data_IF_614499648802
#
_entry.id   IF_614499648802
#
_cell.length_a   1.000
_cell.length_b   1.000
_cell.length_c   1.000
_cell.angle_alpha   90.00
_cell.angle_beta   90.00
_cell.angle_gamma   90.00
#
_symmetry.space_group_name_H-M   'P 1'
#
loop_
_entity.id
_entity.type
_entity.pdbx_description
1 polymer ?
#
# COMPACT_ATOMS: atom_id res chain seq x y z
N UNK A 1 51.64 7.68 27.45
CA UNK A 1 51.32 8.63 25.80
C UNK A 1 50.74 7.02 25.05
N UNK A 2 49.50 7.14 25.23
CA UNK A 2 49.10 6.31 24.27
C UNK A 2 47.77 6.63 23.34
N UNK A 3 47.99 6.33 21.96
CA UNK A 3 47.29 6.52 21.20
C UNK A 3 46.54 5.49 20.54
N UNK A 4 45.24 5.66 19.82
CA UNK A 4 44.14 5.85 19.69
C UNK A 4 44.14 4.53 18.98
N UNK A 5 43.13 3.60 19.15
CA UNK A 5 42.80 2.45 18.14
C UNK A 5 40.90 2.93 17.90
N UNK A 6 40.87 4.01 16.56
CA UNK A 6 39.62 4.45 15.81
C UNK A 6 39.37 4.38 14.96
N UNK A 7 40.33 3.41 14.01
CA UNK A 7 39.75 3.74 12.38
C UNK A 7 40.04 1.97 11.94
N UNK A 8 39.17 1.74 11.18
CA UNK A 8 38.55 0.57 10.65
C UNK A 8 37.21 -0.42 11.14
N UNK A 9 36.22 0.37 10.92
CA UNK A 9 35.23 -0.35 10.16
C UNK A 9 34.85 0.27 9.52
N UNK A 10 34.69 1.52 9.02
CA UNK A 10 33.77 2.21 7.66
C UNK A 10 34.02 1.68 6.35
N UNK A 11 34.72 1.19 5.82
CA UNK A 11 35.23 0.17 5.11
C UNK A 11 34.60 -0.79 4.18
N UNK A 12 33.96 -2.00 5.30
CA UNK A 12 33.60 -2.75 4.67
C UNK A 12 31.92 -2.93 4.60
N UNK A 13 31.49 -1.69 4.94
CA UNK A 13 29.89 -1.61 4.73
C UNK A 13 29.22 -0.97 3.57
N UNK A 14 30.65 -0.41 2.96
CA UNK A 14 30.62 0.50 1.93
C UNK A 14 30.52 -0.47 0.70
N UNK A 15 31.13 -1.50 0.84
CA UNK A 15 31.40 -2.50 -0.50
C UNK A 15 30.47 -3.21 -0.74
N UNK A 16 29.80 -3.84 0.60
CA UNK A 16 28.60 -4.59 0.84
C UNK A 16 27.22 -3.90 -0.14
N UNK A 17 27.16 -2.44 0.25
CA UNK A 17 25.83 -1.51 -0.30
C UNK A 17 26.50 -1.30 -2.02
N UNK A 18 28.17 -0.98 -2.38
CA UNK A 18 27.78 -0.88 -3.48
C UNK A 18 27.84 -2.12 -4.61
N UNK A 19 28.36 -3.22 -3.79
CA UNK A 19 28.39 -4.63 -4.51
C UNK A 19 26.81 -5.18 -4.51
N UNK A 20 25.36 -4.77 -3.94
CA UNK A 20 24.20 -5.09 -4.01
C UNK A 20 23.68 -3.97 -5.16
N UNK A 21 24.38 -2.88 -5.56
CA UNK A 21 23.82 -1.88 -6.49
C UNK A 21 24.56 -2.24 -8.15
N UNK A 22 25.29 -2.61 -8.11
CA UNK A 22 26.02 -3.31 -9.15
C UNK A 22 25.55 -4.87 -9.94
N UNK A 23 25.58 -5.38 -8.61
CA UNK A 23 24.87 -6.91 -8.85
C UNK A 23 23.50 -6.52 -9.12
N UNK A 24 22.28 -5.64 -9.12
CA UNK A 24 21.23 -5.49 -9.33
C UNK A 24 20.78 -5.10 -10.69
N UNK A 25 21.57 -4.54 -11.24
CA UNK A 25 22.03 -3.39 -12.49
C UNK A 25 22.48 -4.69 -13.69
N UNK A 26 23.13 -6.11 -12.87
CA UNK A 26 23.57 -6.51 -13.92
C UNK A 26 22.18 -7.96 -14.42
N UNK A 27 22.03 -7.79 -12.64
CA UNK A 27 21.09 -9.46 -13.12
C UNK A 27 19.25 -9.04 -13.49
N UNK A 28 19.30 -7.62 -13.99
CA UNK A 28 17.99 -7.40 -14.61
C UNK A 28 18.12 -7.15 -15.95
N UNK A 29 19.00 -7.40 -16.10
CA UNK A 29 19.89 -6.97 -17.99
C UNK A 29 19.66 -8.51 -19.13
N UNK A 30 18.66 -9.50 -18.35
CA UNK A 30 17.85 -10.51 -19.67
C UNK A 30 16.73 -10.00 -19.85
N UNK A 31 16.58 -9.87 -21.10
CA UNK A 31 15.47 -9.65 -22.02
C UNK A 31 14.41 -10.26 -21.66
N UNK A 32 13.45 -10.01 -20.95
CA UNK A 32 12.24 -10.86 -20.62
C UNK A 32 10.91 -11.01 -21.17
N UNK A 33 11.31 -11.03 -22.50
CA UNK A 33 9.94 -11.39 -23.73
C UNK A 33 8.94 -12.12 -22.88
N UNK A 34 7.80 -11.05 -22.68
CA UNK A 34 6.73 -11.59 -21.99
C UNK A 34 6.08 -12.58 -23.38
N UNK A 35 5.27 -14.01 -22.90
CA UNK A 35 4.63 -14.45 -23.43
C UNK A 35 3.50 -13.83 -23.97
N UNK A 36 3.64 -13.26 -25.48
CA UNK A 36 2.18 -13.24 -26.40
C UNK A 36 1.48 -14.49 -27.18
N UNK A 37 0.58 -14.47 -25.88
CA UNK A 37 -0.38 -15.58 -26.06
C UNK A 37 -0.73 -16.28 -24.49
N UNK A 38 -1.96 -15.81 -24.37
CA UNK A 38 -2.68 -16.15 -23.53
C UNK A 38 -4.39 -15.57 -23.45
N UNK A 39 -5.12 -16.58 -23.55
CA UNK A 39 -6.44 -16.52 -24.12
C UNK A 39 -7.51 -14.97 -23.25
N UNK A 40 -8.15 -14.50 -23.72
CA UNK A 40 -8.63 -13.06 -22.53
C UNK A 40 -9.45 -13.46 -21.87
N UNK A 41 -9.11 -13.46 -20.50
CA UNK A 41 -9.82 -13.36 -19.03
C UNK A 41 -10.92 -13.23 -19.32
N UNK A 42 -12.08 -13.67 -18.38
CA UNK A 42 -12.86 -13.66 -17.53
C UNK A 42 -12.25 -13.06 -16.41
N UNK A 43 -12.98 -12.18 -15.83
CA UNK A 43 -12.87 -12.11 -14.23
C UNK A 43 -13.61 -12.51 -13.58
N UNK A 44 -12.98 -13.13 -12.56
CA UNK A 44 -13.53 -13.83 -11.47
C UNK A 44 -13.24 -15.28 -11.24
N UNK A 45 -12.57 -16.26 -12.37
CA UNK A 45 -12.32 -17.59 -12.70
C UNK A 45 -10.69 -18.12 -11.98
N UNK A 46 -10.75 -18.44 -10.50
CA UNK A 46 -10.02 -19.38 -10.32
C UNK A 46 -9.58 -20.89 -10.90
N UNK A 47 -8.23 -20.29 -10.89
CA UNK A 47 -7.72 -21.72 -11.42
C UNK A 47 -7.01 -22.63 -10.65
N UNK A 48 -6.77 -24.04 -10.91
CA UNK A 48 -5.68 -25.18 -10.38
C UNK A 48 -4.40 -25.11 -11.45
N UNK A 49 -3.48 -25.12 -11.23
CA UNK A 49 -1.94 -25.57 -11.32
C UNK A 49 -1.45 -26.23 -10.51
N UNK A 50 -0.76 -27.43 -10.83
CA UNK A 50 -0.46 -28.63 -10.32
C UNK A 50 -1.01 -28.48 -8.28
N UNK A 51 -2.41 -28.42 -8.22
CA UNK A 51 -3.33 -28.48 -6.95
C UNK A 51 -3.14 -26.99 -6.10
N UNK A 52 -2.44 -26.01 -6.73
CA UNK A 52 -2.55 -24.78 -5.89
C UNK A 52 -3.77 -23.74 -6.90
N UNK A 53 -4.67 -23.57 -6.05
CA UNK A 53 -5.36 -22.55 -6.54
C UNK A 53 -4.85 -20.94 -6.14
N UNK A 54 -5.24 -20.68 -7.78
CA UNK A 54 -4.66 -18.93 -7.79
C UNK A 54 -5.46 -18.21 -8.98
N UNK A 55 -5.46 -17.20 -8.92
CA UNK A 55 -6.84 -16.32 -10.26
C UNK A 55 -6.04 -15.54 -10.37
N UNK A 56 -4.53 -15.47 -10.51
CA UNK A 56 -3.83 -14.84 -11.32
C UNK A 56 -2.67 -15.73 -11.96
N UNK A 57 -2.02 -15.86 -12.82
CA UNK A 57 -1.17 -16.27 -13.55
C UNK A 57 0.13 -16.36 -12.73
N UNK A 58 1.05 -17.75 -12.31
CA UNK A 58 1.86 -18.00 -11.00
C UNK A 58 3.10 -17.04 -11.86
N UNK A 59 3.13 -17.21 -12.63
CA UNK A 59 4.53 -16.94 -13.37
C UNK A 59 4.60 -14.92 -13.18
N UNK A 60 3.82 -14.40 -13.25
CA UNK A 60 3.57 -12.78 -12.93
C UNK A 60 3.86 -12.60 -11.48
N UNK A 61 3.53 -13.33 -10.59
CA UNK A 61 4.27 -13.33 -9.68
C UNK A 61 5.78 -13.38 -9.22
N UNK A 62 6.41 -12.53 -8.86
CA UNK A 62 7.96 -12.44 -8.63
C UNK A 62 8.64 -11.89 -7.59
N UNK A 63 10.02 -12.09 -7.62
CA UNK A 63 10.46 -12.00 -5.98
C UNK A 63 10.42 -10.45 -6.22
N UNK A 64 10.82 -9.78 -5.34
CA UNK A 64 11.35 -8.29 -4.61
C UNK A 64 12.61 -7.99 -4.45
N UNK A 65 13.24 -9.62 -4.15
CA UNK A 65 14.44 -9.34 -3.93
C UNK A 65 14.50 -9.65 -1.71
N UNK A 66 13.89 -9.55 -1.18
CA UNK A 66 13.99 -9.85 0.00
C UNK A 66 12.82 -11.20 0.20
N UNK A 67 13.59 -12.61 0.88
CA UNK A 67 12.63 -13.56 0.99
C UNK A 67 11.43 -13.31 1.90
N UNK A 68 10.14 -13.98 2.30
CA UNK A 68 9.28 -14.41 2.87
C UNK A 68 10.13 -13.73 4.25
N UNK A 69 9.41 -12.68 4.92
CA UNK A 69 9.33 -11.76 6.17
C UNK A 69 10.94 -11.38 6.06
N UNK A 70 11.46 -10.94 5.04
CA UNK A 70 12.63 -10.59 4.88
C UNK A 70 12.50 -9.41 5.10
N UNK A 71 11.24 -8.06 5.04
CA UNK A 71 10.69 -7.10 5.78
C UNK A 71 10.09 -7.40 6.65
N UNK A 72 10.35 -7.77 8.00
CA UNK A 72 9.34 -7.69 9.26
C UNK A 72 8.16 -6.69 9.36
N UNK A 73 7.21 -7.77 9.51
CA UNK A 73 6.10 -6.90 9.91
C UNK A 73 6.42 -6.74 11.30
N UNK A 74 5.66 -5.32 11.78
CA UNK A 74 4.67 -4.98 12.95
C UNK A 74 3.59 -5.68 13.70
N UNK A 75 4.18 -6.88 14.89
CA UNK A 75 3.08 -7.43 15.30
C UNK A 75 2.82 -7.31 16.25
N UNK A 76 3.49 -6.43 16.83
CA UNK A 76 3.45 -5.79 18.71
C UNK A 76 3.74 -3.94 18.58
N UNK A 77 2.83 -3.09 17.76
CA UNK A 77 3.03 -1.83 17.31
C UNK A 77 3.30 -1.34 19.02
N UNK A 78 4.05 -0.44 18.88
CA UNK A 78 4.21 0.51 20.33
C UNK A 78 3.85 1.92 19.74
N UNK A 79 3.16 2.83 20.22
CA UNK A 79 2.69 4.28 20.24
C UNK A 79 3.46 5.40 21.56
N UNK A 80 3.55 6.29 20.72
CA UNK A 80 4.08 7.89 21.57
C UNK A 80 3.25 8.65 21.10
N UNK A 81 3.15 9.89 22.41
CA UNK A 81 2.23 10.98 22.04
C UNK A 81 2.93 11.66 20.65
N UNK A 82 1.74 13.00 20.26
CA UNK A 82 2.24 13.50 19.18
C UNK A 82 3.43 14.63 18.97
N UNK A 83 3.60 15.03 20.81
CA UNK A 83 4.84 15.60 21.15
C UNK A 83 5.96 14.93 21.47
N UNK A 84 6.20 13.40 21.48
CA UNK A 84 7.39 13.02 21.72
C UNK A 84 7.32 12.56 20.04
N UNK A 85 6.36 12.37 19.28
CA UNK A 85 6.63 12.02 17.64
C UNK A 85 7.18 12.88 16.97
N UNK A 86 7.12 14.08 17.84
CA UNK A 86 7.16 15.53 16.52
C UNK A 86 8.75 15.62 16.93
N UNK A 87 9.47 14.77 18.06
CA UNK A 87 11.12 14.46 17.75
C UNK A 87 11.63 13.74 16.62
N UNK A 88 10.86 13.33 15.54
CA UNK A 88 11.13 12.69 14.30
C UNK A 88 10.45 12.89 13.43
N UNK A 89 9.67 13.44 13.51
CA UNK A 89 8.69 13.76 11.99
C UNK A 89 8.34 15.53 12.26
N UNK A 90 8.05 16.03 11.21
CA UNK A 90 7.79 17.22 10.80
C UNK A 90 6.50 17.52 10.34
N UNK A 91 5.51 18.01 10.19
CA UNK A 91 3.90 18.14 9.84
C UNK A 91 3.74 17.94 8.25
N UNK A 92 4.83 17.93 6.89
CA UNK A 92 5.15 17.03 6.08
C UNK A 92 5.11 15.91 5.66
N UNK A 93 5.56 15.05 6.65
CA UNK A 93 5.99 13.81 6.27
C UNK A 93 4.49 13.17 6.28
N UNK A 94 4.45 12.09 5.56
CA UNK A 94 3.14 11.40 5.25
C UNK A 94 2.77 10.17 5.73
N UNK A 95 1.86 9.69 5.87
CA UNK A 95 1.53 8.65 6.41
C UNK A 95 -0.01 8.20 6.77
N UNK A 96 -0.19 7.06 7.23
CA UNK A 96 -2.00 6.51 7.03
C UNK A 96 -2.68 6.93 8.19
N UNK A 97 -3.49 7.58 8.51
CA UNK A 97 -3.92 8.14 9.63
C UNK A 97 -5.52 6.91 9.69
N UNK A 98 -5.67 6.96 11.07
CA UNK A 98 -7.41 6.66 10.99
C UNK A 98 -7.88 6.71 12.30
N UNK A 99 -9.18 6.63 12.95
CA UNK A 99 -10.17 6.62 13.78
C UNK A 99 -10.90 5.53 14.05
N UNK A 100 -10.81 4.55 15.11
CA UNK A 100 -12.00 3.89 15.13
C UNK A 100 -12.06 4.21 16.72
N UNK A 101 -13.32 3.68 17.23
CA UNK A 101 -13.62 4.04 18.37
C UNK A 101 -13.30 5.55 19.13
N UNK A 102 -13.17 6.37 18.63
CA UNK A 102 -12.77 7.77 19.32
C UNK A 102 -10.97 7.33 19.85
N UNK A 103 -9.97 6.03 19.27
CA UNK A 103 -8.57 5.69 19.23
C UNK A 103 -7.95 6.53 17.62
N UNK A 104 -7.75 7.58 17.78
CA UNK A 104 -6.96 8.19 16.66
C UNK A 104 -5.57 7.72 16.36
N UNK A 105 -5.34 7.00 15.47
CA UNK A 105 -3.23 6.42 15.18
C UNK A 105 -3.20 7.27 13.90
N UNK A 106 -2.25 7.39 13.83
CA UNK A 106 -1.30 7.67 12.68
C UNK A 106 0.31 6.66 12.48
N UNK A 107 0.58 6.32 10.87
CA UNK A 107 1.92 5.21 10.99
C UNK A 107 2.65 5.87 10.07
N UNK A 108 3.73 6.81 10.02
CA UNK A 108 4.52 7.09 8.72
C UNK A 108 4.78 6.50 8.39
N UNK A 109 4.87 6.97 7.24
CA UNK A 109 5.70 6.74 5.85
C UNK A 109 7.12 6.13 5.90
N UNK A 110 8.04 6.95 7.09
CA UNK A 110 9.48 6.73 7.11
C UNK A 110 9.06 5.69 7.94
N UNK A 111 8.79 5.09 8.49
CA UNK A 111 8.71 3.78 9.40
C UNK A 111 8.04 2.49 8.49
N UNK A 112 6.70 2.86 8.02
CA UNK A 112 5.87 1.50 6.64
C UNK A 112 7.02 1.24 5.83
N UNK A 113 7.44 2.22 5.14
CA UNK A 113 8.36 1.15 4.14
C UNK A 113 9.39 0.79 4.81
N UNK A 114 9.82 0.18 5.92
CA UNK A 114 10.86 -0.56 6.31
C UNK A 114 9.97 -2.05 6.86
N UNK A 115 8.81 -1.96 6.59
CA UNK A 115 7.79 -2.83 7.42
C UNK A 115 6.80 -3.54 6.26
N UNK A 116 6.42 -2.69 5.81
CA UNK A 116 4.92 -2.86 4.91
C UNK A 116 3.82 -2.88 5.61
N UNK A 117 3.53 -3.89 6.58
CA UNK A 117 2.73 -4.20 7.52
C UNK A 117 2.37 -4.17 8.79
N UNK A 118 1.81 -3.76 9.69
CA UNK A 118 1.47 -3.70 11.22
C UNK A 118 0.42 -4.18 11.12
N UNK A 119 0.19 -5.19 12.49
CA UNK A 119 -0.72 -6.00 12.11
C UNK A 119 -1.28 -5.36 14.08
N UNK A 120 -2.27 -4.69 14.12
CA UNK A 120 -2.65 -3.94 15.16
C UNK A 120 -4.34 -4.06 15.58
N UNK A 121 -4.47 -3.56 16.85
CA UNK A 121 -5.82 -3.47 17.22
C UNK A 121 -5.99 -1.38 17.80
N UNK A 122 -7.17 -1.16 17.19
CA UNK A 122 -7.20 0.52 17.20
C UNK A 122 -8.74 0.05 17.52
N UNK A 123 -8.73 1.29 18.79
CA UNK A 123 -10.14 1.29 19.72
C UNK A 123 -11.02 -0.37 20.17
N UNK A 124 -10.25 -1.31 20.42
CA UNK A 124 -10.61 -2.28 20.11
C UNK A 124 -10.86 -3.72 19.27
N UNK A 125 -10.98 -2.72 17.92
CA UNK A 125 -11.10 -3.30 16.69
C UNK A 125 -9.64 -4.23 15.81
N UNK A 126 -9.11 -5.13 15.67
CA UNK A 126 -8.08 -5.88 14.77
C UNK A 126 -8.14 -5.46 13.07
N UNK A 127 -6.84 -4.45 12.77
CA UNK A 127 -6.75 -3.92 11.66
C UNK A 127 -5.57 -4.21 10.86
N UNK A 128 -5.40 -4.64 10.13
CA UNK A 128 -4.30 -4.65 9.08
C UNK A 128 -3.75 -3.73 8.46
N UNK A 129 -3.02 -2.87 8.44
CA UNK A 129 -2.24 -1.71 8.48
C UNK A 129 -1.24 -2.26 6.92
N UNK A 130 -1.31 -1.52 5.87
CA UNK A 130 -0.23 -1.98 4.89
C UNK A 130 0.22 -1.04 3.83
N UNK A 131 1.04 -1.02 3.72
CA UNK A 131 1.77 0.16 2.58
C UNK A 131 3.15 -0.65 1.30
N UNK A 132 2.69 -0.34 0.49
CA UNK A 132 3.41 -0.19 -0.56
C UNK A 132 4.07 0.85 -1.23
N UNK A 133 5.68 0.76 -0.78
CA UNK A 133 6.16 2.24 -1.44
C UNK A 133 6.04 2.16 -2.92
N UNK A 134 6.46 0.91 -3.36
CA UNK A 134 6.44 1.56 -4.96
C UNK A 134 5.63 1.80 -5.53
N UNK A 135 4.38 1.46 -5.26
CA UNK A 135 2.84 1.90 -5.65
C UNK A 135 1.86 3.18 -4.76
N UNK A 136 2.92 3.78 -3.92
CA UNK A 136 2.49 4.79 -2.90
C UNK A 136 0.61 4.62 -2.60
N UNK A 137 0.66 3.16 -2.32
CA UNK A 137 -0.46 2.79 -1.98
C UNK A 137 -0.40 2.42 -0.43
N UNK A 138 -1.06 2.88 0.46
CA UNK A 138 -1.46 2.98 2.08
C UNK A 138 -3.22 2.32 2.13
N UNK A 139 -3.01 1.12 2.62
CA UNK A 139 -4.60 0.69 2.73
C UNK A 139 -4.73 -0.29 4.16
N UNK A 140 -5.88 0.19 4.84
CA UNK A 140 -6.09 -0.69 5.89
C UNK A 140 -7.09 -1.80 5.80
N UNK A 141 -7.53 -2.71 6.08
CA UNK A 141 -7.98 -3.80 6.09
C UNK A 141 -8.56 -4.75 7.50
N UNK A 142 -9.57 -4.67 7.50
CA UNK A 142 -10.24 -5.74 8.70
C UNK A 142 -9.57 -7.30 8.70
N UNK A 143 -8.83 -7.45 9.10
CA UNK A 143 -8.33 -9.04 8.78
C UNK A 143 -9.12 -10.14 9.26
N UNK A 144 -10.52 -9.65 8.65
CA UNK A 144 -11.19 -11.11 9.57
C UNK A 144 -11.59 -11.73 7.70
N UNK A 145 -11.31 -13.09 8.02
CA UNK A 145 -11.32 -13.87 7.27
C UNK A 145 -12.20 -15.27 7.18
N UNK A 146 -13.10 -15.64 6.70
CA UNK A 146 -14.34 -16.42 6.94
C UNK A 146 -14.64 -17.00 8.51
N UNK A 147 -14.89 -15.67 9.41
CA UNK A 147 -15.10 -15.17 10.36
C UNK A 147 -14.14 -15.48 11.17
N UNK A 148 -12.65 -15.68 11.11
CA UNK A 148 -11.24 -15.61 12.32
C UNK A 148 -11.14 -14.59 11.56
N UNK A 149 -10.12 -14.03 12.81
CA UNK A 149 -9.11 -13.18 12.43
C UNK A 149 -7.45 -13.72 12.26
N UNK A 150 -7.21 -13.15 11.00
CA UNK A 150 -6.00 -13.62 10.86
C UNK A 150 -4.54 -12.76 10.68
N UNK A 151 -3.41 -12.95 11.18
CA UNK A 151 -2.33 -12.30 10.87
C UNK A 151 -1.69 -12.04 9.58
N UNK A 152 -0.70 -10.83 9.41
CA UNK A 152 -0.38 -11.03 7.81
C UNK A 152 0.81 -10.97 8.09
N UNK A 153 1.76 -11.36 7.00
CA UNK A 153 3.44 -11.03 7.06
C UNK A 153 3.68 -10.85 5.19
N UNK A 154 5.07 -9.97 4.99
CA UNK A 154 5.46 -10.11 3.95
C UNK A 154 5.85 -10.96 3.35
N UNK A 155 5.22 -11.60 1.54
CA UNK A 155 6.03 -12.50 1.29
C UNK A 155 7.70 -12.57 0.73
N UNK A 156 7.50 -11.23 0.30
CA UNK A 156 8.94 -10.38 -0.30
C UNK A 156 8.36 -10.63 -1.84
N UNK A 157 6.91 -11.15 -2.13
CA UNK A 157 6.80 -11.02 -3.76
C UNK A 157 5.85 -9.38 -4.08
N UNK A 158 6.27 -10.07 -5.07
CA UNK A 158 4.98 -8.43 -6.31
C UNK A 158 4.19 -9.27 -7.17
N UNK A 159 2.86 -8.91 -7.41
CA UNK A 159 2.39 -8.64 -8.38
C UNK A 159 2.07 -7.68 -9.10
N UNK A 160 2.23 -6.80 -10.54
CA UNK A 160 1.93 -6.11 -11.12
C UNK A 160 2.95 -4.87 -9.89
N UNK A 161 4.43 -4.80 -10.04
CA UNK A 161 4.74 -4.01 -8.90
C UNK A 161 4.56 -3.76 -7.43
N UNK A 162 3.31 -4.57 -7.16
CA UNK A 162 2.28 -4.07 -5.51
C UNK A 162 2.96 -5.35 -5.11
N UNK A 163 2.38 -4.89 -3.59
CA UNK A 163 3.04 -5.98 -2.28
C UNK A 163 1.95 -7.20 -2.84
N UNK A 164 2.53 -8.12 -2.64
CA UNK A 164 2.05 -9.59 -2.34
C UNK A 164 1.82 -9.76 -0.31
N UNK A 165 1.32 -9.56 -0.03
CA UNK A 165 1.36 -10.04 1.52
C UNK A 165 0.97 -12.16 1.54
N UNK A 166 1.38 -12.23 2.45
CA UNK A 166 1.04 -13.48 2.41
C UNK A 166 -0.36 -13.97 4.47
N UNK A 167 -0.89 -14.75 4.44
CA UNK A 167 -1.62 -14.70 5.67
C UNK A 167 -0.80 -16.06 6.49
N UNK A 168 -0.61 -15.88 7.61
CA UNK A 168 0.31 -16.98 8.39
C UNK A 168 -0.74 -18.01 9.10
N UNK A 169 -1.94 -18.27 8.89
CA UNK A 169 -2.74 -19.31 9.06
C UNK A 169 -2.77 -20.43 8.07
N UNK A 170 -2.53 -19.75 6.24
CA UNK A 170 -2.81 -20.60 5.49
C UNK A 170 -1.68 -20.53 4.44
N UNK A 171 -1.11 -19.87 4.32
CA UNK A 171 0.15 -19.68 3.24
C UNK A 171 0.00 -19.23 2.16
N UNK A 172 -1.97 -18.77 1.76
CA UNK A 172 -1.73 -17.74 0.65
C UNK A 172 -1.73 -16.79 0.47
N UNK A 173 -1.10 -16.41 -0.56
CA UNK A 173 -1.27 -14.95 -0.83
C UNK A 173 -1.63 -14.01 -1.11
N UNK A 174 -1.53 -12.84 -0.54
CA UNK A 174 -2.89 -11.42 -1.33
C UNK A 174 -2.52 -10.65 -1.88
N UNK A 175 -2.51 -10.15 -2.83
CA UNK A 175 -3.02 -9.03 -3.47
C UNK A 175 -3.39 -8.02 -2.52
N UNK A 176 -2.47 -6.62 -2.12
CA UNK A 176 -2.93 -5.43 -1.35
C UNK A 176 -3.67 -4.33 -2.14
N UNK A 177 -3.36 -4.15 -3.75
CA UNK A 177 -4.31 -3.00 -4.06
C UNK A 177 -5.46 -4.07 -4.49
N UNK A 178 -5.79 -5.28 -5.12
CA UNK A 178 -7.35 -6.25 -4.79
C UNK A 178 -7.60 -6.15 -3.77
N UNK A 179 -6.84 -6.34 -2.09
CA UNK A 179 -7.52 -6.69 -0.55
C UNK A 179 -7.82 -8.37 -1.05
N UNK A 180 -7.50 -8.93 -2.02
CA UNK A 180 -8.08 -10.33 -2.52
C UNK A 180 -6.61 -10.90 -2.53
N UNK A 181 -7.03 -12.67 -1.70
CA UNK A 181 -5.84 -13.47 -2.18
C UNK A 181 -6.42 -14.25 -3.36
N UNK A 182 -4.54 -14.50 -3.94
CA UNK A 182 -4.38 -14.54 -5.22
C UNK A 182 -4.20 -15.86 -6.02
N UNK A 183 -3.39 -16.36 -4.62
CA UNK A 183 -3.16 -18.03 -4.73
C UNK A 183 -3.11 -18.83 -3.65
N UNK A 184 -3.21 -19.83 -3.37
CA UNK A 184 -3.05 -20.91 -2.09
C UNK A 184 -4.60 -21.11 -1.49
N UNK A 185 -4.77 -21.71 -0.64
CA UNK A 185 -6.14 -22.08 -0.06
C UNK A 185 -7.45 -21.17 -0.31
N UNK A 186 -7.55 -19.87 0.40
CA UNK A 186 -8.23 -18.96 0.53
C UNK A 186 -8.21 -17.86 -0.83
N UNK A 187 -8.01 -18.65 -2.15
CA UNK A 187 -7.90 -17.79 -3.12
C UNK A 187 -9.38 -17.69 -3.58
N UNK A 188 -9.65 -16.09 -4.04
CA UNK A 188 -10.78 -15.51 -3.99
C UNK A 188 -11.40 -14.86 -2.88
N UNK A 189 -11.05 -15.09 -1.46
CA UNK A 189 -11.41 -14.53 -0.66
C UNK A 189 -10.79 -12.79 -0.36
N UNK A 190 -11.86 -12.17 -0.11
CA UNK A 190 -11.98 -10.69 0.13
C UNK A 190 -11.56 -10.27 1.64
N UNK A 191 -10.70 -9.26 1.61
CA UNK A 191 -10.48 -8.28 2.78
C UNK A 191 -11.19 -7.02 2.60
N UNK A 192 -11.78 -6.61 3.85
CA UNK A 192 -12.82 -5.52 3.83
C UNK A 192 -11.82 -4.26 4.19
N UNK A 193 -11.91 -3.26 3.28
CA UNK A 193 -10.86 -2.11 3.25
C UNK A 193 -12.39 -0.91 4.80
N UNK A 194 -11.22 -0.84 5.56
CA UNK A 194 -11.44 0.20 6.70
C UNK A 194 -11.42 1.67 6.32
N UNK A 195 -12.35 2.37 7.13
CA UNK A 195 -11.78 4.07 6.56
C UNK A 195 -10.24 4.61 7.40
N UNK A 196 -9.90 4.74 6.68
CA UNK A 196 -8.49 5.71 6.60
C UNK A 196 -8.12 7.03 6.07
N UNK A 197 -7.02 7.79 6.17
CA UNK A 197 -6.78 8.55 5.32
C UNK A 197 -5.30 8.46 5.11
N UNK A 198 -4.16 9.14 3.81
CA UNK A 198 -3.27 9.10 3.12
C UNK A 198 -3.08 10.76 3.49
N UNK A 199 -2.32 11.35 5.00
CA UNK A 199 -2.14 12.39 5.06
C UNK A 199 -1.05 12.80 5.78
N UNK A 200 -0.66 14.18 5.85
CA UNK A 200 0.83 14.75 6.68
C UNK A 200 0.31 14.51 8.15
N UNK A 201 1.17 14.12 8.77
CA UNK A 201 1.38 14.58 10.54
C UNK A 201 0.96 15.99 10.56
N UNK A 202 1.01 16.65 10.31
CA UNK A 202 1.04 18.22 10.48
C UNK A 202 -0.98 18.19 10.50
N UNK A 203 -1.54 17.23 9.83
CA UNK A 203 -2.90 17.82 9.60
C UNK A 203 -3.85 16.60 10.71
N UNK A 204 -3.36 15.64 10.61
CA UNK A 204 -3.38 14.75 11.58
C UNK A 204 -3.62 15.43 13.23
N UNK A 205 -2.33 15.90 13.37
CA UNK A 205 -2.19 16.81 14.52
C UNK A 205 -3.44 17.58 14.90
N UNK A 206 -3.88 18.40 14.34
CA UNK A 206 -4.73 19.64 13.82
C UNK A 206 -6.24 18.27 14.20
N UNK A 207 -6.31 17.51 13.70
CA UNK A 207 -7.62 16.73 13.77
C UNK A 207 -7.87 15.98 15.05
N UNK A 208 -6.89 15.66 15.34
CA UNK A 208 -6.57 14.74 16.86
C UNK A 208 -5.25 14.97 17.58
N UNK A 209 -5.93 16.11 18.44
CA UNK A 209 -4.72 16.52 19.10
C UNK A 209 -4.17 15.44 20.29
N UNK A 210 -5.06 14.01 20.91
CA UNK A 210 -4.79 13.47 21.63
C UNK A 210 -4.39 11.87 21.20
N UNK A 211 -4.34 12.04 19.70
CA UNK A 211 -4.13 10.91 19.03
C UNK A 211 -2.74 10.97 19.18
N UNK A 212 -2.25 9.40 18.89
CA UNK A 212 -0.76 8.09 19.23
C UNK A 212 -0.22 8.06 17.67
N UNK A 213 1.04 8.06 17.76
CA UNK A 213 1.57 7.71 16.63
C UNK A 213 2.87 6.61 16.65
N UNK A 214 2.55 5.49 15.80
CA UNK A 214 3.65 4.77 15.34
C UNK A 214 4.59 4.58 16.19
N UNK A 215 5.56 4.06 17.16
CA UNK A 215 7.26 4.62 17.30
C UNK A 215 7.84 4.09 16.57
N UNK A 216 9.21 4.63 16.82
CA UNK A 216 10.71 3.71 16.00
C UNK A 216 10.55 2.71 17.21
N UNK A 217 10.65 2.37 17.90
CA UNK A 217 10.74 1.22 19.09
C UNK A 217 9.53 -0.20 18.11
N UNK A 218 10.12 -0.52 17.09
CA UNK A 218 9.41 -1.94 16.46
C UNK A 218 9.67 -3.22 16.46
N UNK A 219 10.54 -3.35 17.25
CA UNK A 219 11.58 -4.57 17.67
C UNK A 219 12.94 -5.00 16.19
N UNK A 220 13.15 -3.71 15.95
CA UNK A 220 14.11 -4.17 14.83
C UNK A 220 15.27 -2.59 14.82
N UNK A 221 16.43 -3.14 13.90
CA UNK A 221 16.71 -2.12 13.68
C UNK A 221 16.74 -1.32 12.62
N UNK A 222 16.56 -0.08 12.03
CA UNK A 222 16.54 0.66 10.68
C UNK A 222 16.94 1.76 10.76
N UNK A 223 17.06 2.05 9.54
CA UNK A 223 17.06 3.64 9.22
C UNK A 223 16.24 4.41 9.03
N UNK A 224 15.24 4.24 9.83
CA UNK A 224 13.62 5.07 9.45
C UNK A 224 14.11 6.83 9.38
N UNK A 225 13.40 7.26 8.16
CA UNK A 225 13.81 8.77 7.90
C UNK A 225 14.50 8.84 6.91
N UNK A 226 15.41 7.85 6.56
CA UNK A 226 16.09 7.55 5.16
C UNK A 226 15.02 6.57 4.60
N UNK A 227 14.59 7.02 3.29
CA UNK A 227 13.63 6.11 2.31
C UNK A 227 14.49 5.75 1.41
N UNK A 228 14.75 4.46 1.27
CA UNK A 228 15.23 3.25 0.34
C UNK A 228 15.30 3.18 -1.04
N UNK A 229 14.19 3.94 -1.41
CA UNK A 229 13.56 4.12 -2.44
C UNK A 229 14.44 5.41 -3.43
N UNK A 230 14.50 6.57 -2.54
CA UNK A 230 15.07 7.79 -3.40
C UNK A 230 14.05 8.38 -3.66
N UNK A 231 14.59 8.89 -5.10
CA UNK A 231 13.86 10.03 -6.12
C UNK A 231 12.91 8.96 -6.77
N UNK A 232 12.85 7.93 -6.47
CA UNK A 232 11.71 6.63 -7.11
C UNK A 232 10.39 7.36 -7.38
N UNK A 233 9.66 7.65 -6.70
CA UNK A 233 8.29 8.34 -6.62
C UNK A 233 8.56 10.05 -7.65
N UNK A 234 9.15 10.48 -8.39
CA UNK A 234 9.49 11.40 -8.63
C UNK A 234 10.59 11.51 -10.13
N UNK A 235 10.85 9.86 -9.98
CA UNK A 235 11.63 9.81 -12.05
C UNK A 235 10.61 9.16 -12.65
N UNK A 236 10.60 8.61 -13.56
CA UNK A 236 9.71 7.98 -14.62
C UNK A 236 9.88 6.42 -14.61
N UNK A 237 9.09 5.61 -15.06
CA UNK A 237 9.00 4.19 -15.61
C UNK A 237 8.71 3.49 -13.60
N UNK A 238 8.87 2.20 -13.80
CA UNK A 238 8.67 1.12 -12.52
C UNK A 238 10.62 0.78 -12.69
N UNK A 239 10.41 0.37 -11.51
CA UNK A 239 11.86 -1.14 -10.61
C UNK A 239 11.22 -2.58 -11.29
N UNK A 240 10.03 -2.82 -11.27
CA UNK A 240 9.45 -4.44 -11.72
C UNK A 240 8.24 -3.80 -13.06
N UNK A 241 7.90 -4.86 -13.45
CA UNK A 241 7.51 -5.29 -15.28
C UNK A 241 5.84 -4.84 -14.43
N UNK A 242 4.32 -4.19 -15.20
CA UNK A 242 3.67 -4.21 -15.11
C UNK A 242 2.70 -4.49 -16.28
N UNK A 243 2.14 -5.50 -16.51
CA UNK A 243 1.31 -5.92 -16.97
C UNK A 243 0.47 -5.49 -18.29
N UNK A 244 -0.03 -4.16 -17.51
CA UNK A 244 -0.30 -2.83 -18.69
C UNK A 244 0.09 -1.61 -18.42
N UNK A 245 -0.09 -1.21 -19.14
CA UNK A 245 0.32 0.44 -19.70
C UNK A 245 -1.06 1.27 -20.31
N UNK A 246 -1.26 2.54 -19.61
CA UNK A 246 -2.43 3.15 -19.53
C UNK A 246 -1.75 4.81 -19.86
N UNK A 247 -2.37 5.38 -20.92
CA UNK A 247 -1.66 6.22 -21.15
C UNK A 247 -2.53 7.63 -20.82
N UNK A 248 -3.61 7.36 -20.23
CA UNK A 248 -4.59 8.42 -19.83
C UNK A 248 -4.05 9.53 -18.72
N UNK A 249 -3.09 8.89 -17.87
CA UNK A 249 -2.49 9.43 -16.94
C UNK A 249 -1.18 9.13 -16.64
N UNK A 250 -0.36 9.64 -16.16
CA UNK A 250 0.96 9.84 -15.77
C UNK A 250 1.16 8.20 -14.93
N UNK A 251 2.52 7.10 -15.02
CA UNK A 251 2.34 6.29 -14.25
C UNK A 251 2.49 6.40 -12.90
N UNK A 252 2.98 7.40 -12.01
CA UNK A 252 2.95 7.89 -10.96
C UNK A 252 1.94 8.86 -10.97
N UNK A 253 1.42 9.23 -11.25
CA UNK A 253 0.01 10.23 -11.04
C UNK A 253 -1.03 9.55 -9.56
N UNK A 254 -0.91 10.01 -8.57
CA UNK A 254 -1.51 9.41 -7.34
C UNK A 254 -3.30 9.46 -7.64
N UNK A 255 -4.15 8.19 -7.69
CA UNK A 255 -5.25 7.89 -7.83
C UNK A 255 -5.76 7.32 -6.42
N UNK A 256 -7.79 7.93 -6.77
CA UNK A 256 -8.36 7.50 -5.79
C UNK A 256 -9.31 5.92 -6.35
N UNK A 257 -8.78 4.90 -6.24
CA UNK A 257 -9.69 3.75 -7.05
C UNK A 257 -11.02 3.42 -6.09
N UNK A 258 -11.74 2.84 -6.38
CA UNK A 258 -13.40 2.32 -5.99
C UNK A 258 -13.68 1.00 -7.15
N UNK A 259 -14.16 0.60 -6.81
CA UNK A 259 -14.47 -1.26 -7.21
C UNK A 259 -16.21 -1.49 -7.09
N UNK A 260 -17.00 -1.15 -7.96
CA UNK A 260 -18.35 -1.40 -7.74
C UNK A 260 -19.11 -2.26 -8.74
N UNK A 261 -19.95 -3.03 -7.93
CA UNK A 261 -20.28 -4.49 -8.81
C UNK A 261 -19.56 -5.41 -10.05
N UNK A 262 -18.18 -5.06 -9.44
CA UNK A 262 -16.90 -5.79 -9.87
C UNK A 262 -16.32 -4.79 -11.26
N UNK A 263 -16.82 -3.12 -11.05
CA UNK A 263 -16.50 -2.10 -12.19
C UNK A 263 -15.07 -1.52 -11.48
N UNK A 264 -14.17 -1.16 -11.89
CA UNK A 264 -13.26 0.00 -11.36
C UNK A 264 -13.93 1.18 -12.21
N UNK A 265 -13.34 2.15 -10.99
CA UNK A 265 -13.22 3.51 -11.40
C UNK A 265 -12.39 4.40 -10.72
N UNK A 266 -11.22 4.94 -11.28
CA UNK A 266 -10.43 6.00 -10.48
C UNK A 266 -11.27 7.35 -10.51
N UNK A 267 -10.69 7.94 -9.62
CA UNK A 267 -10.89 9.55 -9.62
C UNK A 267 -8.89 9.84 -9.06
N UNK A 268 -8.98 11.12 -9.99
CA UNK A 268 -7.26 11.63 -10.42
C UNK A 268 -7.82 12.78 -9.21
N UNK A 269 -7.01 12.98 -8.07
CA UNK A 269 -7.13 13.81 -6.73
C UNK A 269 -7.44 15.44 -7.42
N UNK A 270 -6.03 15.61 -8.20
CA UNK A 270 -6.16 17.35 -8.75
C UNK A 270 -7.50 17.57 -9.37
N UNK A 271 -7.78 16.99 -10.15
CA UNK A 271 -9.11 17.12 -10.96
C UNK A 271 -10.13 17.29 -10.22
N UNK A 272 -10.42 17.01 -8.86
CA UNK A 272 -11.39 17.01 -7.88
C UNK A 272 -10.53 18.57 -6.76
N UNK A 273 -9.65 18.57 -6.89
CA UNK A 273 -9.05 19.64 -6.00
C UNK A 273 -9.52 20.95 -7.00
N UNK A 274 -9.17 21.14 -8.14
CA UNK A 274 -9.51 21.91 -9.07
C UNK A 274 -11.18 22.27 -9.29
N UNK A 275 -11.87 21.58 -8.92
CA UNK A 275 -13.38 21.48 -8.77
C UNK A 275 -13.93 21.50 -7.56
N UNK A 276 -13.15 21.56 -6.16
CA UNK A 276 -13.60 21.32 -5.15
C UNK A 276 -14.62 20.35 -5.03
N UNK A 277 -16.07 19.79 -5.71
CA UNK A 277 -16.34 18.76 -5.56
C UNK A 277 -16.75 18.82 -7.20
N UNK A 278 -17.09 17.09 -6.90
CA UNK A 278 -17.58 16.74 -8.31
C UNK A 278 -18.52 15.64 -7.87
N UNK A 279 -19.66 15.58 -8.35
CA UNK A 279 -20.95 14.35 -8.52
C UNK A 279 -20.40 13.73 -9.24
N UNK A 280 -20.81 12.36 -9.49
CA UNK A 280 -20.64 10.95 -10.27
C UNK A 280 -21.77 10.24 -10.04
N UNK A 281 -22.10 9.71 -10.99
CA UNK A 281 -23.24 8.16 -11.12
C UNK A 281 -22.38 7.19 -11.42
N UNK A 282 -21.79 5.93 -10.76
CA UNK A 282 -21.32 5.02 -10.98
C UNK A 282 -21.67 3.67 -10.93
N UNK A 283 -21.90 2.46 -11.89
CA UNK A 283 -22.85 1.40 -11.40
C UNK A 283 -23.77 1.27 -10.36
N UNK A 284 -24.90 2.40 -10.54
CA UNK A 284 -25.94 2.64 -9.89
C UNK A 284 -25.86 3.28 -8.45
N UNK A 285 -24.52 3.71 -7.97
CA UNK A 285 -24.43 4.68 -6.98
C UNK A 285 -23.62 5.95 -7.22
N UNK A 286 -24.55 6.90 -6.66
CA UNK A 286 -24.37 8.20 -6.62
C UNK A 286 -23.06 8.59 -5.95
N UNK A 287 -22.08 8.92 -6.55
CA UNK A 287 -20.83 8.84 -5.84
C UNK A 287 -20.28 10.77 -5.73
N UNK A 288 -20.01 11.19 -4.52
CA UNK A 288 -19.28 12.44 -4.94
C UNK A 288 -18.13 12.30 -3.94
N UNK A 289 -17.00 12.85 -5.22
CA UNK A 289 -15.78 13.01 -5.02
C UNK A 289 -15.73 15.11 -3.91
N UNK A 290 -15.51 14.47 -2.95
CA UNK A 290 -14.77 16.27 -2.35
C UNK A 290 -13.56 16.50 -2.18
N UNK A 291 -12.81 17.63 -2.24
CA UNK A 291 -11.47 18.54 -1.87
C UNK A 291 -12.15 18.56 -0.01
N UNK A 292 -11.66 18.35 1.06
CA UNK A 292 -11.47 18.34 2.08
C UNK A 292 -10.45 19.17 2.08
N UNK A 293 -10.50 20.36 2.58
CA UNK A 293 -9.23 21.46 2.49
C UNK A 293 -8.92 21.67 4.22
N UNK A 294 -9.31 21.11 5.21
CA UNK A 294 -8.51 21.03 6.18
C UNK A 294 -7.91 19.79 6.36
N UNK A 295 -7.43 19.16 5.68
CA UNK A 295 -6.81 17.64 5.58
C UNK A 295 -5.86 17.96 4.17
N UNK A 296 -5.84 18.51 3.44
CA UNK A 296 -5.55 18.67 2.26
C UNK A 296 -5.24 17.21 1.03
N UNK A 297 -7.11 16.34 1.55
CA UNK A 297 -7.10 15.56 1.10
C UNK A 297 -8.82 15.60 0.06
N UNK A 298 -8.60 14.17 -0.54
CA UNK A 298 -9.57 14.22 -1.41
C UNK A 298 -10.60 13.41 -1.14
N UNK A 299 -11.63 13.00 -0.41
CA UNK A 299 -12.63 12.10 0.11
C UNK A 299 -13.69 11.69 -0.72
N UNK A 300 -14.29 10.23 -0.63
CA UNK A 300 -15.51 9.79 -1.64
C UNK A 300 -15.86 9.39 -0.73
N UNK A 301 -17.58 9.80 -1.35
CA UNK A 301 -18.73 9.26 -0.45
C UNK A 301 -20.03 8.82 -1.38
N UNK A 302 -20.64 8.15 -1.13
CA UNK A 302 -22.11 7.11 -1.54
C UNK A 302 -22.92 7.95 -1.20
N UNK A 303 -23.87 8.90 -1.72
CA UNK A 303 -25.02 9.66 -1.30
C UNK A 303 -26.61 8.31 -1.10
N UNK A 304 -27.02 7.78 -0.58
CA UNK A 304 -28.15 7.49 -0.63
C UNK A 304 -28.98 7.68 -0.70
N UNK A 305 -30.21 7.03 -1.24
CA UNK A 305 -31.59 7.25 -1.30
C UNK A 305 -32.26 8.09 -0.43
N UNK A 306 -31.93 7.77 0.97
CA UNK A 306 -32.57 8.11 2.09
C UNK A 306 -32.05 9.61 1.99
N UNK A 307 -30.87 10.02 1.56
CA UNK A 307 -30.13 11.15 1.56
C UNK A 307 -28.88 11.08 2.17
N UNK A 308 -28.70 10.09 3.04
CA UNK A 308 -27.58 10.15 3.74
C UNK A 308 -26.18 10.29 2.84
N UNK A 309 -25.33 10.32 3.56
CA UNK A 309 -23.92 10.71 3.09
C UNK A 309 -22.97 9.61 3.73
N UNK A 310 -22.41 8.87 3.23
CA UNK A 310 -21.62 7.62 3.74
C UNK A 310 -20.53 7.86 2.95
N UNK A 311 -19.05 7.69 3.78
CA UNK A 311 -17.77 7.68 3.31
C UNK A 311 -17.11 6.44 2.62
N UNK A 312 -16.72 6.61 1.70
CA UNK A 312 -15.89 5.20 1.08
C UNK A 312 -14.67 5.43 0.64
N UNK A 313 -14.23 4.52 1.15
CA UNK A 313 -12.45 4.28 1.56
C UNK A 313 -12.11 3.45 0.25
N UNK A 314 -11.45 4.65 -0.54
CA UNK A 314 -10.97 4.22 -1.77
C UNK A 314 -9.38 3.29 -1.43
N UNK A 315 -8.92 2.95 -2.97
CA UNK A 315 -7.91 2.52 -2.88
C UNK A 315 -6.87 3.24 -3.43
N UNK A 316 -6.20 4.14 -2.47
CA UNK A 316 -4.91 5.24 -3.11
C UNK A 316 -4.31 4.47 -3.32
N UNK A 317 -3.48 4.71 -4.98
CA UNK A 317 -2.10 3.87 -5.29
C UNK A 317 -1.84 5.25 -6.47
N UNK A 318 -0.94 4.95 -7.43
CA UNK A 318 -0.12 5.10 -8.38
C UNK A 318 -0.86 4.57 -9.97
N UNK A 319 -1.28 5.38 -10.89
CA UNK A 319 -1.85 5.26 -11.59
C UNK A 319 -1.62 3.70 -12.13
N UNK A 320 -0.14 3.41 -12.35
CA UNK A 320 0.08 2.55 -13.23
C UNK A 320 0.11 0.81 -12.19
N UNK A 321 0.08 1.00 -11.42
CA UNK A 321 -0.47 -0.14 -10.38
C UNK A 321 -1.89 -0.42 -10.05
N UNK A 322 -2.53 0.97 -10.51
CA UNK A 322 -4.42 0.61 -10.31
C UNK A 322 -4.66 0.25 -11.47
N UNK A 323 -4.35 0.59 -12.53
CA UNK A 323 -4.76 0.03 -14.13
C UNK A 323 -4.16 -1.45 -14.01
N UNK A 324 -2.93 -1.63 -13.97
CA UNK A 324 -2.52 -3.00 -13.89
C UNK A 324 -3.29 -3.80 -13.10
N UNK A 325 -3.86 -4.19 -12.21
CA UNK A 325 -4.95 -4.58 -11.39
C UNK A 325 -6.66 -4.68 -11.97
N UNK A 326 -6.94 -2.96 -12.51
CA UNK A 326 -8.01 -2.91 -12.70
C UNK A 326 -8.09 -2.20 -14.53
N UNK A 327 -7.79 -3.25 -15.17
CA UNK A 327 -7.37 -2.81 -16.41
C UNK A 327 -8.40 -1.80 -17.80
N UNK A 328 -9.79 -2.30 -17.12
CA UNK A 328 -10.72 -1.72 -17.64
C UNK A 328 -11.82 -0.44 -17.07
N UNK A 329 -10.80 -0.38 -15.83
CA UNK A 329 -11.07 0.88 -15.17
C UNK A 329 -11.77 2.33 -16.16
N UNK A 330 -12.24 2.98 -15.05
CA UNK A 330 -12.77 4.32 -15.83
C UNK A 330 -11.98 5.04 -15.00
N UNK A 331 -12.54 6.50 -15.49
CA UNK A 331 -11.17 7.69 -14.69
C UNK A 331 -11.71 8.64 -15.10
N UNK A 332 -12.03 9.61 -13.98
CA UNK A 332 -12.57 11.10 -14.20
C UNK A 332 -10.94 11.70 -13.85
N UNK A 333 -10.61 12.93 -14.60
CA UNK A 333 -9.40 13.31 -14.52
C UNK A 333 -9.83 14.60 -15.15
#
# INVERSE_FOLDING_TARGET
MNFSKTTIIIGIIIVVALGYLVLSRTIFRNDFQLPSGGETKKDGEIMVTDGTKHSVPLDEILGGGPPKDGIPSIDNPKFVSIADASAFLNNSNPGIALDINGTARFYPFQILVWHEIVNDTVGGQRVLITYCPLCLSGIVFNPVVQGEHVEFGTSGKLWNSNLVMYDRKTDSLWSQILGEAIVGELTGAQLKVLSSDMTRFGEFKKLHPQGTVLSRDTGTTRFYGQDPYGDYYTTPGTYFPVGKKDDRLGDKDFVLGIVVNGKAKAYWPEAVKKAGEVSDRFEGKDIIARYEKNIDAVRLFEKKADGTVERINPFGAFWFSWTAAHPDTKVLK
#
